data_IF_886322791713
#
_entry.id   IF_886322791713
#
_cell.length_a   1.000
_cell.length_b   1.000
_cell.length_c   1.000
_cell.angle_alpha   90.00
_cell.angle_beta   90.00
_cell.angle_gamma   90.00
#
_symmetry.space_group_name_H-M   'P 1'
#
loop_
_entity.id
_entity.type
_entity.pdbx_description
1 polymer ?
#
# COMPACT_ATOMS: atom_id res chain seq x y z
N UNK A 1 7.24 17.93 -9.41
CA UNK A 1 8.27 15.95 -9.33
C UNK A 1 9.92 16.72 -10.23
N UNK A 2 10.34 17.12 -9.36
CA UNK A 2 11.67 17.96 -10.10
C UNK A 2 12.91 16.68 -9.65
N UNK A 3 13.90 16.31 -10.50
CA UNK A 3 14.79 15.25 -11.05
C UNK A 3 15.10 15.38 -11.80
N UNK A 4 16.50 14.57 -11.87
CA UNK A 4 16.74 14.68 -13.38
C UNK A 4 15.65 13.44 -14.32
N UNK A 5 15.55 13.83 -15.59
CA UNK A 5 14.97 12.87 -16.75
C UNK A 5 15.45 11.44 -16.37
N UNK A 6 16.40 10.87 -16.44
CA UNK A 6 16.34 9.77 -16.76
C UNK A 6 16.47 8.91 -15.20
N UNK A 7 15.61 9.61 -14.22
CA UNK A 7 14.60 8.91 -13.37
C UNK A 7 13.72 8.04 -13.66
N UNK A 8 13.36 8.24 -14.69
CA UNK A 8 11.91 8.04 -15.50
C UNK A 8 12.02 7.08 -16.13
N UNK A 9 13.36 7.02 -17.46
CA UNK A 9 13.88 6.44 -18.49
C UNK A 9 14.55 5.15 -18.36
N UNK A 10 15.86 5.50 -17.32
CA UNK A 10 16.83 4.39 -16.89
C UNK A 10 16.08 3.13 -15.94
N UNK A 11 17.19 1.99 -16.14
CA UNK A 11 16.19 1.35 -15.52
C UNK A 11 17.61 0.03 -15.12
N UNK A 12 17.80 -0.14 -14.12
CA UNK A 12 18.54 -0.62 -13.26
C UNK A 12 18.51 -1.96 -12.43
N UNK A 13 19.49 -2.83 -13.11
CA UNK A 13 19.18 -4.01 -12.04
C UNK A 13 20.48 -4.18 -10.92
N UNK A 14 19.42 -4.44 -10.01
CA UNK A 14 20.72 -4.19 -8.69
C UNK A 14 20.71 -5.44 -8.03
N UNK A 15 22.03 -6.08 -7.86
CA UNK A 15 22.59 -7.14 -7.14
C UNK A 15 23.64 -6.84 -6.21
N UNK A 16 22.92 -7.42 -5.15
CA UNK A 16 23.52 -7.49 -3.84
C UNK A 16 23.23 -8.51 -3.04
N UNK A 17 24.96 -8.49 -1.90
CA UNK A 17 25.31 -9.52 -1.14
C UNK A 17 24.96 -9.13 -0.38
N UNK A 18 24.20 -9.65 1.31
CA UNK A 18 24.45 -8.86 2.71
C UNK A 18 25.71 -9.52 3.23
N UNK A 19 26.57 -8.34 4.16
CA UNK A 19 27.67 -8.99 4.59
C UNK A 19 27.72 -10.18 5.56
N UNK A 20 26.53 -10.59 6.43
CA UNK A 20 25.84 -11.49 6.79
C UNK A 20 24.64 -12.05 6.59
N UNK A 21 24.98 -13.48 6.28
CA UNK A 21 23.35 -14.50 6.05
C UNK A 21 22.66 -14.61 6.96
N UNK A 22 22.65 -13.92 8.02
CA UNK A 22 21.50 -14.14 8.75
C UNK A 22 21.36 -12.36 8.76
N UNK A 23 21.67 -11.78 8.54
CA UNK A 23 20.96 -10.29 8.26
C UNK A 23 19.22 -10.03 8.69
N UNK A 24 18.72 -9.72 9.40
CA UNK A 24 17.05 -9.24 9.22
C UNK A 24 16.78 -8.02 8.28
N UNK A 25 15.78 -7.75 8.17
CA UNK A 25 14.98 -6.92 7.45
C UNK A 25 15.41 -5.65 7.30
N UNK A 26 15.42 -5.15 9.06
CA UNK A 26 16.04 -3.81 9.06
C UNK A 26 17.21 -3.57 8.24
N UNK A 27 18.53 -4.63 9.46
CA UNK A 27 19.48 -4.84 8.53
C UNK A 27 19.75 -4.45 6.86
N UNK A 28 19.10 -5.38 6.29
CA UNK A 28 19.05 -5.32 5.33
C UNK A 28 18.34 -3.85 4.44
N UNK A 29 17.37 -3.22 4.76
CA UNK A 29 17.08 -1.91 4.65
C UNK A 29 18.28 -0.88 4.91
N UNK A 30 18.73 -1.08 5.95
CA UNK A 30 20.20 0.26 6.38
C UNK A 30 21.36 -0.32 5.05
N UNK A 31 21.93 -1.06 4.84
CA UNK A 31 22.52 -1.87 4.19
C UNK A 31 22.00 -1.60 2.27
N UNK A 32 20.80 -1.65 2.21
CA UNK A 32 20.41 -0.90 1.05
C UNK A 32 20.29 0.07 0.75
N UNK A 33 20.10 1.01 1.55
CA UNK A 33 20.50 2.66 1.61
C UNK A 33 21.66 3.14 1.65
N UNK A 34 22.65 2.58 2.31
CA UNK A 34 24.48 2.58 2.04
C UNK A 34 24.70 2.70 0.71
N UNK A 35 24.43 1.25 0.23
CA UNK A 35 24.72 0.84 -1.03
C UNK A 35 24.27 2.00 -2.27
N UNK A 36 22.46 2.56 -2.38
CA UNK A 36 22.25 3.11 -2.85
C UNK A 36 22.38 4.82 -2.78
N UNK A 37 23.69 4.87 -1.38
CA UNK A 37 23.94 6.73 -0.99
C UNK A 37 25.42 6.05 -2.08
N UNK A 38 26.16 5.11 -2.00
CA UNK A 38 27.34 5.29 -2.68
C UNK A 38 27.26 4.92 -4.53
N UNK A 39 26.37 4.22 -4.18
CA UNK A 39 26.73 3.82 -5.76
C UNK A 39 25.90 5.13 -6.84
N UNK A 40 24.81 5.60 -6.34
CA UNK A 40 24.02 7.05 -6.80
C UNK A 40 23.92 8.26 -6.13
N UNK A 41 25.31 8.28 -5.23
CA UNK A 41 25.32 9.61 -4.42
C UNK A 41 23.99 10.15 -4.04
N UNK A 42 22.91 9.18 -3.94
CA UNK A 42 21.73 9.11 -3.02
C UNK A 42 21.69 10.14 -1.62
N UNK A 43 21.26 11.25 -1.64
CA UNK A 43 21.21 11.95 -0.69
C UNK A 43 19.57 12.42 0.16
N UNK A 44 18.87 11.61 0.44
CA UNK A 44 17.54 11.87 1.20
C UNK A 44 17.44 12.44 2.50
N UNK A 45 16.03 13.42 3.07
CA UNK A 45 15.66 13.36 3.73
C UNK A 45 14.31 12.97 3.89
N UNK A 46 13.59 12.91 5.34
CA UNK A 46 12.68 12.95 5.71
C UNK A 46 11.97 14.56 6.17
N UNK A 47 10.53 14.50 5.48
CA UNK A 47 9.93 15.75 5.68
C UNK A 47 8.39 15.32 6.03
N UNK A 48 8.05 16.32 6.65
CA UNK A 48 6.22 16.18 7.02
C UNK A 48 5.90 17.28 5.48
N UNK A 49 4.66 16.42 5.06
CA UNK A 49 3.83 17.59 4.36
C UNK A 49 2.79 17.29 4.31
N UNK A 50 1.69 17.77 4.00
CA UNK A 50 0.30 17.94 4.20
C UNK A 50 -0.02 16.94 2.58
N UNK A 51 -0.32 16.01 2.28
CA UNK A 51 -1.28 15.50 1.28
C UNK A 51 -2.77 14.79 1.34
N UNK A 52 -3.27 15.10 0.60
CA UNK A 52 -4.68 14.57 0.48
C UNK A 52 -4.55 13.09 0.90
N UNK A 53 -5.49 12.40 1.85
CA UNK A 53 -5.41 10.84 2.48
C UNK A 53 -6.80 10.88 2.81
N UNK A 54 -7.05 9.73 3.15
CA UNK A 54 -7.98 9.20 3.40
C UNK A 54 -8.64 8.69 5.26
N UNK A 55 -9.66 8.69 5.41
CA UNK A 55 -9.67 7.95 6.82
C UNK A 55 -10.79 6.84 6.63
N UNK A 56 -10.27 5.97 7.03
CA UNK A 56 -10.87 4.79 7.46
C UNK A 56 -12.05 4.57 8.01
N UNK A 57 -12.92 4.75 8.23
CA UNK A 57 -13.95 4.50 9.80
C UNK A 57 -15.01 4.23 8.85
N UNK A 58 -15.87 3.73 10.23
CA UNK A 58 -17.10 3.18 10.46
C UNK A 58 -18.23 3.51 9.54
N UNK A 59 -18.75 2.87 8.12
CA UNK A 59 -20.55 3.58 7.74
C UNK A 59 -21.43 3.60 9.19
N UNK A 60 -22.81 4.16 8.97
CA UNK A 60 -23.81 4.55 9.81
C UNK A 60 -24.44 3.49 9.70
N UNK A 61 -24.57 1.95 8.76
CA UNK A 61 -24.65 0.51 9.33
C UNK A 61 -24.18 -0.10 10.14
N UNK A 62 -22.92 0.30 10.44
CA UNK A 62 -22.05 -0.83 11.44
C UNK A 62 -21.09 -1.41 10.65
N UNK A 63 -20.52 -1.93 11.24
CA UNK A 63 -19.20 -2.37 10.33
C UNK A 63 -19.92 -4.51 10.21
N UNK A 64 -19.44 -4.79 9.16
CA UNK A 64 -19.76 -6.29 8.43
C UNK A 64 -19.20 -6.98 8.07
N UNK A 65 -18.01 -6.99 9.53
CA UNK A 65 -16.41 -7.77 9.29
C UNK A 65 -17.01 -9.22 10.22
N UNK A 66 -16.35 -9.91 9.65
CA UNK A 66 -16.57 -11.26 10.21
C UNK A 66 -15.25 -11.65 11.29
N UNK A 67 -15.45 -11.54 12.38
CA UNK A 67 -14.17 -12.21 13.13
C UNK A 67 -13.87 -13.31 12.86
N UNK A 68 -12.61 -13.62 12.88
CA UNK A 68 -11.92 -14.76 12.61
C UNK A 68 -11.28 -15.35 14.48
N UNK A 69 -11.76 -16.60 14.56
CA UNK A 69 -11.38 -17.58 15.53
C UNK A 69 -9.90 -17.93 15.53
N UNK A 70 -9.30 -18.10 16.55
CA UNK A 70 -7.90 -18.90 16.24
C UNK A 70 -8.34 -20.30 16.04
N UNK A 71 -7.26 -20.64 14.57
CA UNK A 71 -7.56 -21.73 14.16
C UNK A 71 -9.02 -21.95 12.76
N UNK A 72 -9.49 -21.23 13.01
CA UNK A 72 -10.50 -20.89 11.71
C UNK A 72 -9.78 -20.67 10.86
N UNK A 73 -10.04 -21.31 9.30
CA UNK A 73 -9.61 -21.20 8.06
C UNK A 73 -10.56 -19.73 7.60
N UNK A 74 -9.84 -19.29 6.81
CA UNK A 74 -10.25 -18.24 6.22
C UNK A 74 -11.19 -18.35 4.39
N UNK A 75 -12.57 -18.41 4.88
CA UNK A 75 -12.45 -18.19 3.18
C UNK A 75 -12.35 -17.72 1.98
N UNK A 76 -11.10 -17.41 2.21
CA UNK A 76 -10.43 -16.76 1.05
C UNK A 76 -9.53 -17.96 -0.24
N UNK A 77 -10.51 -17.68 -0.81
CA UNK A 77 -10.15 -18.70 -2.20
C UNK A 77 -9.69 -18.22 -3.47
N UNK A 78 -9.03 -18.23 -4.28
CA UNK A 78 -8.25 -17.80 -5.34
C UNK A 78 -8.64 -17.28 -6.43
N UNK A 79 -10.28 -17.49 -6.52
CA UNK A 79 -11.20 -17.10 -7.25
C UNK A 79 -11.63 -16.10 -7.33
N UNK A 80 -11.60 -14.53 -7.75
CA UNK A 80 -11.88 -13.26 -8.09
C UNK A 80 -12.29 -12.20 -7.41
N UNK A 81 -12.11 -12.44 -5.85
CA UNK A 81 -12.47 -11.34 -5.31
C UNK A 81 -10.95 -10.29 -5.29
N UNK A 82 -10.87 -9.11 -5.48
CA UNK A 82 -9.94 -8.11 -5.66
C UNK A 82 -9.15 -7.85 -4.73
N UNK A 83 -9.46 -8.55 -3.43
CA UNK A 83 -8.63 -8.36 -2.17
C UNK A 83 -9.47 -9.60 -1.29
N UNK A 84 -8.67 -10.63 -0.34
CA UNK A 84 -8.99 -11.54 0.45
C UNK A 84 -7.68 -11.61 1.41
N UNK A 85 -8.75 -12.87 2.35
CA UNK A 85 -7.55 -13.16 3.39
C UNK A 85 -7.79 -12.54 5.08
N UNK A 86 -7.23 -12.94 5.67
CA UNK A 86 -7.05 -12.73 7.13
C UNK A 86 -6.41 -11.87 7.88
N UNK A 87 -6.99 -9.96 8.08
CA UNK A 87 -6.24 -8.98 8.38
C UNK A 87 -7.03 -8.12 8.88
N UNK A 88 -6.18 -7.43 9.90
CA UNK A 88 -6.77 -6.61 10.69
C UNK A 88 -7.24 -5.22 10.09
N UNK A 89 -8.00 -4.61 10.78
CA UNK A 89 -8.50 -3.08 9.48
C UNK A 89 -7.15 -2.49 9.45
N UNK A 90 -6.16 -2.01 10.42
CA UNK A 90 -4.62 -1.41 10.18
C UNK A 90 -4.09 -2.03 8.81
N UNK A 91 -3.76 -3.37 8.48
CA UNK A 91 -3.75 -3.68 7.35
C UNK A 91 -4.61 -3.95 6.21
N UNK A 92 -5.38 -4.15 6.28
CA UNK A 92 -6.54 -3.99 5.19
C UNK A 92 -6.50 -2.19 5.29
N UNK A 93 -5.97 -0.90 5.66
CA UNK A 93 -5.89 0.12 5.14
C UNK A 93 -5.00 0.22 4.53
N UNK A 94 -3.52 -0.33 4.50
CA UNK A 94 -2.26 -0.49 3.99
C UNK A 94 -2.41 -1.11 2.95
N UNK A 95 -3.36 -1.76 2.54
CA UNK A 95 -3.52 -2.55 1.28
C UNK A 95 -4.44 -1.93 0.20
N UNK A 96 -5.33 -1.21 0.86
CA UNK A 96 -6.12 -0.12 0.15
C UNK A 96 -5.39 0.98 -0.62
N UNK A 97 -4.77 1.46 0.42
CA UNK A 97 -3.67 2.24 -0.36
C UNK A 97 -2.93 2.54 -1.43
N UNK A 98 -2.34 1.40 -1.66
CA UNK A 98 -1.85 0.98 -3.20
C UNK A 98 -2.94 1.08 -4.05
N UNK A 99 -4.24 0.78 -3.87
CA UNK A 99 -5.54 0.61 -4.76
C UNK A 99 -5.82 2.38 -4.95
N UNK A 100 -5.87 2.99 -3.68
CA UNK A 100 -6.05 4.18 -4.29
C UNK A 100 -5.04 5.45 -4.54
N UNK A 101 -4.19 5.08 -4.02
CA UNK A 101 -2.55 6.16 -4.31
C UNK A 101 -2.62 6.87 -3.62
N UNK A 102 -3.16 7.42 -2.30
CA UNK A 102 -3.41 8.15 -1.14
C UNK A 102 -3.14 7.20 0.28
N UNK A 103 -2.46 7.69 1.11
CA UNK A 103 -2.45 7.44 2.62
C UNK A 103 -3.96 7.18 2.91
N UNK A 104 -4.15 6.48 3.57
CA UNK A 104 -5.12 6.02 4.25
C UNK A 104 -4.97 5.06 5.95
N UNK A 105 -5.68 6.50 7.07
CA UNK A 105 -5.11 6.27 8.44
C UNK A 105 -6.61 5.30 8.86
N UNK A 106 -6.26 4.44 10.18
CA UNK A 106 -7.40 3.80 10.16
C UNK A 106 -7.89 4.70 11.12
N UNK A 107 -9.25 4.94 11.36
CA UNK A 107 -10.03 5.90 12.49
C UNK A 107 -10.85 4.87 12.59
N UNK A 108 -11.61 3.51 12.64
CA UNK A 108 -12.70 2.87 13.03
C UNK A 108 -12.71 2.96 14.34
N UNK A 109 -11.63 2.38 14.38
CA UNK A 109 -11.59 1.53 16.47
C UNK A 109 -11.51 0.48 16.44
N UNK A 110 -11.45 -0.35 15.34
CA UNK A 110 -11.91 -2.04 15.63
C UNK A 110 -10.82 -2.79 15.77
N UNK A 111 -10.24 -3.29 16.71
CA UNK A 111 -9.08 -4.22 16.94
C UNK A 111 -9.50 -6.17 16.19
N UNK A 112 -8.64 -6.55 15.99
CA UNK A 112 -8.84 -7.73 16.26
C UNK A 112 -8.41 -8.21 14.79
N UNK A 113 -9.04 -9.66 14.22
CA UNK A 113 -8.51 -10.46 12.54
C UNK A 113 -9.42 -10.83 12.40
N UNK A 114 -9.64 -10.04 11.05
CA UNK A 114 -11.13 -10.81 10.07
C UNK A 114 -10.49 -10.88 9.26
N UNK A 115 -12.09 -12.29 8.61
CA UNK A 115 -11.74 -12.67 7.47
C UNK A 115 -12.63 -11.76 6.11
N UNK A 116 -11.38 -10.77 5.74
CA UNK A 116 -12.10 -9.86 4.73
C UNK A 116 -11.71 -10.69 3.19
N UNK A 117 -13.22 -10.24 2.97
CA UNK A 117 -13.85 -10.97 1.03
C UNK A 117 -13.59 -9.92 0.62
N UNK A 118 -13.47 -9.03 -0.20
CA UNK A 118 -13.51 -7.50 -0.63
C UNK A 118 -13.34 -7.77 -2.39
N UNK A 119 -14.68 -7.56 -2.98
CA UNK A 119 -14.60 -7.86 -4.65
C UNK A 119 -15.25 -6.47 -5.21
N UNK A 120 -14.68 -6.02 -6.17
CA UNK A 120 -14.34 -4.59 -6.59
C UNK A 120 -14.03 -4.49 -7.79
N UNK A 121 -14.61 -3.33 -8.44
CA UNK A 121 -13.68 -2.85 -9.75
C UNK A 121 -12.32 -2.67 -9.35
N UNK A 122 -11.25 -3.65 -9.90
CA UNK A 122 -10.01 -3.21 -9.36
C UNK A 122 -8.83 -2.86 -10.77
N UNK A 123 -9.74 -3.09 -12.06
CA UNK A 123 -9.28 -2.84 -13.13
C UNK A 123 -9.07 -1.40 -13.57
N UNK A 124 -10.60 -0.15 -13.05
CA UNK A 124 -10.64 1.55 -13.37
C UNK A 124 -9.92 1.71 -11.63
N UNK A 125 -9.31 1.12 -11.31
CA UNK A 125 -8.24 1.98 -10.27
C UNK A 125 -7.20 1.39 -10.71
N UNK A 126 -6.43 0.80 -11.30
CA UNK A 126 -5.46 0.27 -12.41
C UNK A 126 -5.21 1.31 -14.05
N UNK A 127 -6.43 1.67 -13.99
CA UNK A 127 -6.66 2.67 -15.41
C UNK A 127 -6.93 1.58 -16.44
N UNK A 128 -7.69 0.86 -16.69
CA UNK A 128 -7.63 -0.63 -17.43
C UNK A 128 -8.98 0.03 -17.35
N UNK A 129 -9.38 -0.51 -18.90
CA UNK A 129 -10.67 -1.22 -19.03
C UNK A 129 -10.91 -2.49 -18.81
N UNK A 130 -12.18 -2.57 -18.03
CA UNK A 130 -12.66 -4.17 -17.95
C UNK A 130 -13.19 -4.89 -18.91
N UNK A 131 -13.12 -5.94 -18.63
CA UNK A 131 -13.67 -6.71 -20.01
C UNK A 131 -15.11 -6.60 -20.37
N UNK A 132 -15.62 -7.04 -21.02
CA UNK A 132 -17.68 -6.91 -21.44
C UNK A 132 -18.10 -7.59 -20.68
N UNK A 133 -19.01 -7.25 -20.08
CA UNK A 133 -19.89 -8.12 -19.16
C UNK A 133 -19.46 -8.25 -17.50
N UNK A 134 -18.04 -7.30 -17.29
CA UNK A 134 -17.41 -6.98 -16.06
C UNK A 134 -17.89 -6.41 -15.10
N UNK A 135 -19.08 -6.85 -14.06
CA UNK A 135 -20.24 -5.51 -13.43
C UNK A 135 -19.91 -6.02 -11.85
N UNK A 136 -18.74 -4.98 -11.44
CA UNK A 136 -18.29 -5.43 -10.17
C UNK A 136 -18.41 -3.56 -9.32
N UNK A 137 -18.96 -3.41 -7.96
CA UNK A 137 -18.63 -1.93 -7.60
C UNK A 137 -17.63 -1.54 -7.73
N UNK A 138 -17.86 0.26 -7.60
CA UNK A 138 -16.21 0.98 -7.26
C UNK A 138 -15.92 0.42 -5.80
N UNK A 139 -14.92 0.80 -5.61
CA UNK A 139 -13.87 -0.26 -4.31
C UNK A 139 -14.97 0.74 -3.25
N UNK A 140 -15.32 2.02 -3.02
CA UNK A 140 -15.78 2.90 -2.53
C UNK A 140 -17.55 2.22 -1.76
N UNK A 141 -18.05 1.91 -3.17
CA UNK A 141 -19.32 1.54 -3.17
C UNK A 141 -19.18 0.23 -2.61
N UNK A 142 -18.61 -0.84 -2.40
CA UNK A 142 -18.17 -2.40 -1.73
C UNK A 142 -17.56 -1.72 -0.47
N UNK A 143 -16.83 -1.21 -0.43
CA UNK A 143 -15.92 -1.10 0.90
C UNK A 143 -17.58 -0.72 2.10
N UNK A 144 -18.45 -0.27 1.50
CA UNK A 144 -19.59 0.32 2.20
C UNK A 144 -20.34 -0.60 2.58
N UNK A 145 -21.18 -1.19 1.35
CA UNK A 145 -21.70 -2.60 1.26
C UNK A 145 -21.76 -3.79 1.73
N UNK A 146 -20.45 -4.32 1.28
CA UNK A 146 -19.46 -5.72 2.21
C UNK A 146 -19.27 -5.48 3.15
N UNK A 147 -17.87 -4.57 4.09
CA UNK A 147 -17.58 -4.25 4.71
C UNK A 147 -18.50 -3.46 5.68
N UNK A 148 -18.71 -2.27 5.54
CA UNK A 148 -19.37 -1.75 6.47
C UNK A 148 -18.62 -0.66 6.64
N UNK A 149 -17.98 0.02 5.90
CA UNK A 149 -16.31 0.81 5.88
C UNK A 149 -16.79 1.62 5.16
N UNK A 150 -16.08 3.04 4.94
CA UNK A 150 -16.38 4.22 3.99
C UNK A 150 -14.86 5.06 4.30
N UNK A 151 -14.35 5.08 3.17
CA UNK A 151 -13.29 6.40 3.15
C UNK A 151 -13.50 8.04 3.14
N UNK A 152 -13.61 8.45 4.08
CA UNK A 152 -13.61 10.09 4.15
C UNK A 152 -12.61 10.89 3.53
N UNK A 153 -12.54 11.58 2.68
CA UNK A 153 -11.07 12.46 2.21
C UNK A 153 -10.84 13.03 3.12
N UNK A 154 -9.72 13.40 3.63
CA UNK A 154 -9.16 14.44 4.43
C UNK A 154 -8.20 15.02 4.00
N UNK A 155 -7.14 16.20 5.11
CA UNK A 155 -5.57 15.82 4.18
C UNK A 155 -4.68 15.81 5.92
N UNK A 156 -3.70 15.06 5.29
CA UNK A 156 -2.80 14.84 7.15
C UNK A 156 -1.63 14.86 6.53
N UNK A 157 -0.65 15.04 7.36
CA UNK A 157 0.54 15.00 7.43
C UNK A 157 1.18 13.95 7.34
N UNK A 158 1.92 13.61 6.01
CA UNK A 158 2.70 12.34 5.74
C UNK A 158 4.25 12.58 5.60
N UNK A 159 5.01 11.73 6.09
CA UNK A 159 6.32 11.60 6.16
C UNK A 159 6.67 10.95 4.69
N UNK A 160 7.20 11.76 3.99
CA UNK A 160 7.98 11.76 2.68
C UNK A 160 9.51 12.11 2.78
N UNK A 161 9.93 10.85 2.15
CA UNK A 161 11.47 11.40 1.21
C UNK A 161 11.48 11.62 0.57
N UNK A 162 12.01 13.01 0.95
CA UNK A 162 12.69 13.93 -0.29
C UNK A 162 13.83 13.79 -1.14
N UNK A 163 13.99 13.67 -2.45
CA UNK A 163 15.43 12.92 -2.76
C UNK A 163 15.90 14.49 -3.01
N UNK A 164 17.00 14.45 -2.34
CA UNK A 164 18.03 16.08 -2.42
C UNK A 164 18.70 16.42 -3.81
N UNK A 165 19.56 14.75 -3.61
CA UNK A 165 20.57 14.47 -4.88
C UNK A 165 20.74 13.26 -5.24
N UNK A 166 20.82 12.45 -6.51
CA UNK A 166 20.93 11.82 -7.02
C UNK A 166 22.11 11.37 -8.36
N UNK A 167 22.65 10.86 -8.57
CA UNK A 167 23.23 11.04 -9.84
C UNK A 167 23.60 8.98 -10.76
N UNK A 168 23.65 9.29 -11.73
CA UNK A 168 24.08 7.73 -12.72
C UNK A 168 24.94 7.53 -12.00
N UNK A 169 24.67 5.98 -11.86
CA UNK A 169 26.01 4.98 -10.87
C UNK A 169 27.11 4.93 -12.06
N UNK A 170 28.09 4.61 -11.34
CA UNK A 170 29.23 4.92 -12.24
C UNK A 170 29.62 3.48 -12.47
N UNK A 171 29.79 3.37 -13.72
CA UNK A 171 30.02 1.51 -14.12
C UNK A 171 31.14 0.96 -13.67
N UNK A 172 30.89 -0.38 -13.12
CA UNK A 172 32.10 -1.27 -12.28
C UNK A 172 33.75 -1.37 -13.48
#
# INVERSE_FOLDING_TARGET
MGGPSWLTSDWYDIEAKAASASADRGEMTLMLKSLLSDRFNLRVREELRDFAAYNLVVDKNGPRLRPLKDGEASRCTRDNSALCGVKTVGTLAKVLQYSVGRPIFDKTGIDGRFDILLDYDSFSIRGQTPPSGYEKPSLFTALQEQLGLKLESTKAPVDVLVIDHVERPTPD
#
